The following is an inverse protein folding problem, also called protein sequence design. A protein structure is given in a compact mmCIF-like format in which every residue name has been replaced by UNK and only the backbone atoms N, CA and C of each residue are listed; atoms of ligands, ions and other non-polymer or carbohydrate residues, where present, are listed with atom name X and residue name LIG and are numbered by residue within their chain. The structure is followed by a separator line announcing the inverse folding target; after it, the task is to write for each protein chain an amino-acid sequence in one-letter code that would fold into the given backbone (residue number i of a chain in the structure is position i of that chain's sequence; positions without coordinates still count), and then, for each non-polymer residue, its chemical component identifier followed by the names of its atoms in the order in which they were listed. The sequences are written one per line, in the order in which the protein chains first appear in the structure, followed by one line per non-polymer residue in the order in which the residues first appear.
data_IF_750722567556
#
_entry.id   IF_750722567556
#
_cell.length_a   1.000
_cell.length_b   1.000
_cell.length_c   1.000
_cell.angle_alpha   90.00
_cell.angle_beta   90.00
_cell.angle_gamma   90.00
#
_symmetry.space_group_name_H-M   'P 1'
#
loop_
_entity.id
_entity.type
_entity.pdbx_description
1 polymer ?
#
# COMPACT_ATOMS: atom_id res chain seq x y z
N UNK A 1 -22.57 -7.41 13.12
CA UNK A 1 -22.49 -5.56 13.26
C UNK A 1 -21.25 -5.67 12.38
N UNK A 2 -21.10 -4.15 11.59
CA UNK A 2 -20.15 -3.31 10.60
C UNK A 2 -18.86 -2.88 11.46
N UNK A 3 -17.61 -3.26 11.74
CA UNK A 3 -16.96 -1.79 12.46
C UNK A 3 -16.43 -0.58 11.31
N UNK A 4 -17.03 0.36 11.42
CA UNK A 4 -17.21 1.47 10.94
C UNK A 4 -15.74 2.28 10.80
N UNK A 5 -14.71 3.01 10.30
CA UNK A 5 -13.40 3.43 11.00
C UNK A 5 -13.10 4.18 10.01
N UNK A 6 -12.01 5.35 10.10
CA UNK A 6 -11.22 6.31 8.89
C UNK A 6 -10.95 5.56 7.83
N UNK A 7 -10.21 4.58 8.21
CA UNK A 7 -9.71 3.92 7.45
C UNK A 7 -10.55 2.71 5.91
N UNK A 8 -12.07 2.84 6.89
CA UNK A 8 -12.79 2.17 6.01
C UNK A 8 -13.68 3.29 5.04
N UNK A 9 -13.80 4.80 5.46
CA UNK A 9 -14.20 5.73 4.48
C UNK A 9 -12.85 5.76 3.53
N UNK A 10 -11.91 6.31 4.36
CA UNK A 10 -10.51 6.15 3.43
C UNK A 10 -11.13 6.46 1.73
N UNK A 11 -10.83 4.33 2.18
CA UNK A 11 -10.16 3.51 1.24
C UNK A 11 -11.88 2.58 0.62
N UNK A 12 -13.19 3.47 0.95
CA UNK A 12 -14.07 2.74 0.56
C UNK A 12 -14.21 1.31 0.25
N UNK A 13 -13.75 0.89 1.79
CA UNK A 13 -14.01 -1.18 1.95
C UNK A 13 -14.87 -1.00 3.17
N UNK A 14 -15.50 -1.90 3.13
CA UNK A 14 -16.57 -2.71 3.99
C UNK A 14 -16.24 -2.83 5.52
N UNK A 15 -14.89 -3.69 5.64
CA UNK A 15 -14.08 -4.10 6.61
C UNK A 15 -13.01 -3.48 6.74
N UNK A 16 -12.53 -2.89 7.94
CA UNK A 16 -11.03 -2.41 7.92
C UNK A 16 -9.98 -3.48 8.40
N UNK A 17 -10.06 -4.21 7.07
CA UNK A 17 -9.00 -5.37 7.14
C UNK A 17 -8.42 -5.56 5.58
N UNK A 18 -7.23 -5.29 5.83
CA UNK A 18 -6.66 -5.17 4.62
C UNK A 18 -5.26 -6.51 4.24
N UNK A 19 -5.58 -7.06 2.90
CA UNK A 19 -4.47 -8.11 3.33
C UNK A 19 -3.35 -7.85 3.05
N UNK A 20 -2.30 -7.84 3.46
CA UNK A 20 -0.98 -7.53 3.05
C UNK A 20 -0.61 -7.80 2.03
N UNK A 21 0.81 -7.03 1.29
CA UNK A 21 1.27 -7.81 0.06
C UNK A 21 2.51 -8.43 0.73
N UNK A 22 2.35 -9.53 -0.15
CA UNK A 22 3.36 -10.57 -0.14
C UNK A 22 3.94 -10.84 -1.07
N UNK A 23 4.92 -10.03 -1.17
CA UNK A 23 5.95 -9.82 -2.20
C UNK A 23 7.15 -10.68 -1.69
N UNK A 24 7.67 -12.38 -2.74
CA UNK A 24 7.30 -11.54 -4.17
C UNK A 24 6.26 -12.40 -4.69
N UNK A 25 5.89 -13.05 -3.73
CA UNK A 25 4.44 -13.80 -4.68
C UNK A 25 3.09 -13.37 -5.17
N UNK A 26 3.02 -13.37 -6.47
CA UNK A 26 1.46 -13.39 -7.03
C UNK A 26 0.24 -13.48 -6.49
N UNK A 27 -0.09 -12.43 -5.86
CA UNK A 27 -0.97 -12.33 -5.02
C UNK A 27 -2.53 -11.83 -5.45
N UNK A 28 -2.93 -11.88 -7.08
CA UNK A 28 -3.85 -11.64 -7.60
C UNK A 28 -5.31 -12.65 -7.47
N UNK A 29 -5.48 -13.83 -7.41
CA UNK A 29 -6.41 -14.78 -6.65
C UNK A 29 -6.73 -14.19 -5.34
N UNK A 30 -5.92 -14.11 -4.19
CA UNK A 30 -6.23 -13.10 -3.13
C UNK A 30 -6.63 -11.77 -2.77
N UNK A 31 -6.17 -11.50 -3.86
CA UNK A 31 -6.42 -9.42 -4.01
C UNK A 31 -8.34 -10.03 -4.26
N UNK A 32 -8.42 -10.54 -5.03
CA UNK A 32 -9.63 -10.57 -5.39
C UNK A 32 -10.60 -11.25 -4.16
N UNK A 33 -10.10 -11.94 -3.69
CA UNK A 33 -11.03 -12.89 -3.02
C UNK A 33 -11.42 -11.65 -1.44
N UNK A 34 -10.36 -11.08 -1.05
CA UNK A 34 -10.69 -10.56 0.19
C UNK A 34 -11.09 -8.90 -0.35
N UNK A 35 -11.17 -8.32 -1.41
CA UNK A 35 -12.03 -7.28 -2.03
C UNK A 35 -13.33 -7.56 -2.36
N UNK A 36 -13.89 -8.96 -2.56
CA UNK A 36 -14.91 -9.49 -2.58
C UNK A 36 -15.88 -9.87 -1.33
N UNK A 37 -14.71 -10.31 0.05
CA UNK A 37 -15.21 -10.07 1.06
C UNK A 37 -15.59 -8.91 1.79
N UNK A 38 -15.18 -7.59 1.11
CA UNK A 38 -15.41 -6.49 1.47
C UNK A 38 -14.07 -6.05 2.44
N UNK A 39 -13.02 -6.34 2.42
CA UNK A 39 -11.78 -5.71 3.09
C UNK A 39 -11.22 -5.25 2.18
N UNK A 40 -10.10 -5.01 1.80
CA UNK A 40 -8.87 -4.40 0.89
C UNK A 40 -8.12 -5.66 0.75
N UNK A 41 -8.07 -6.13 -0.51
CA UNK A 41 -7.20 -6.70 -1.08
C UNK A 41 -5.75 -5.98 -2.15
N UNK A 42 -4.74 -6.33 -1.83
CA UNK A 42 -3.63 -5.64 -2.18
C UNK A 42 -2.68 -6.98 -2.98
N UNK A 43 -2.33 -5.96 -4.28
CA UNK A 43 -1.67 -6.73 -5.17
C UNK A 43 0.05 -6.19 -4.87
N UNK A 44 0.77 -7.35 -4.78
CA UNK A 44 2.14 -7.38 -4.26
C UNK A 44 3.13 -7.05 -5.65
N UNK A 45 3.97 -6.16 -4.97
CA UNK A 45 5.25 -5.92 -5.76
C UNK A 45 5.81 -7.11 -6.13
N UNK A 46 5.84 -7.90 -7.34
CA UNK A 46 6.34 -9.40 -7.91
C UNK A 46 7.65 -9.21 -7.97
N UNK A 47 8.59 -10.19 -7.57
CA UNK A 47 10.06 -10.02 -7.64
C UNK A 47 10.70 -11.13 -8.24
N UNK A 48 9.84 -12.14 -8.69
CA UNK A 48 10.68 -13.42 -9.06
C UNK A 48 11.65 -13.28 -9.87
N UNK A 49 12.68 -14.47 -9.72
CA UNK A 49 13.66 -14.65 -11.04
C UNK A 49 14.27 -13.34 -11.15
N UNK A 50 14.40 -12.67 -10.35
CA UNK A 50 15.25 -11.86 -10.62
C UNK A 50 14.73 -10.63 -12.36
N UNK A 51 13.80 -10.63 -12.16
CA UNK A 51 12.96 -10.39 -13.47
C UNK A 51 11.30 -9.46 -13.24
N UNK A 52 11.92 -8.15 -12.85
CA UNK A 52 10.66 -7.81 -12.54
C UNK A 52 10.07 -6.86 -13.73
N UNK A 53 8.92 -6.58 -14.50
CA UNK A 53 8.72 -6.08 -15.30
C UNK A 53 7.15 -5.27 -14.86
N UNK A 54 7.41 -4.23 -15.01
CA UNK A 54 6.53 -2.77 -15.24
C UNK A 54 5.22 -3.87 -15.70
N UNK A 55 5.32 -4.30 -16.70
CA UNK A 55 4.36 -5.16 -17.51
C UNK A 55 3.33 -5.90 -16.70
N UNK A 56 4.55 -7.34 -15.60
CA UNK A 56 3.40 -8.19 -15.04
C UNK A 56 2.60 -7.80 -13.69
N UNK A 57 3.15 -6.11 -13.13
CA UNK A 57 2.54 -5.49 -12.18
C UNK A 57 1.12 -4.75 -13.50
N UNK A 58 1.29 -4.23 -14.46
CA UNK A 58 0.18 -3.72 -15.20
C UNK A 58 -1.00 -5.04 -15.38
N UNK A 59 -0.36 -6.36 -16.28
CA UNK A 59 -1.14 -7.46 -16.44
C UNK A 59 -1.93 -7.92 -14.80
N UNK A 60 -1.06 -7.72 -13.75
CA UNK A 60 -1.47 -8.15 -12.19
C UNK A 60 -3.10 -7.46 -11.92
N UNK A 61 -2.67 -5.72 -12.46
CA UNK A 61 -3.81 -5.14 -12.38
C UNK A 61 -4.86 -5.21 -13.14
N UNK A 62 -4.50 -5.31 -14.18
CA UNK A 62 -5.84 -6.00 -15.75
C UNK A 62 -6.52 -7.21 -14.70
N UNK A 63 -5.57 -7.73 -14.74
CA UNK A 63 -6.88 -9.47 -14.20
C UNK A 63 -7.31 -8.92 -12.66
N UNK A 64 -6.53 -8.34 -11.90
CA UNK A 64 -7.92 -7.92 -10.65
C UNK A 64 -9.27 -6.90 -11.17
N UNK A 65 -9.04 -5.88 -12.11
CA UNK A 65 -10.29 -5.28 -12.53
C UNK A 65 -11.06 -6.20 -13.79
N UNK A 66 -10.74 -7.56 -14.46
CA UNK A 66 -11.59 -8.25 -15.16
C UNK A 66 -12.66 -9.17 -14.15
N UNK A 67 -11.76 -9.50 -13.08
CA UNK A 67 -12.74 -10.22 -12.24
C UNK A 67 -13.18 -9.67 -10.97
N UNK A 68 -13.30 -8.58 -10.38
CA UNK A 68 -13.82 -7.74 -9.25
C UNK A 68 -14.57 -6.13 -9.44
N UNK A 69 -15.12 -5.72 -9.21
CA UNK A 69 -15.75 -4.56 -8.96
C UNK A 69 -15.25 -4.03 -8.16
N UNK A 70 -14.30 -4.27 -6.78
CA UNK A 70 -14.25 -4.09 -5.65
C UNK A 70 -13.14 -2.89 -5.41
N UNK A 71 -12.55 -2.01 -4.87
CA UNK A 71 -11.76 -1.23 -4.49
C UNK A 71 -10.37 -2.61 -4.04
N UNK A 72 -9.52 -2.06 -5.01
CA UNK A 72 -8.15 -2.77 -4.03
C UNK A 72 -6.68 -1.78 -4.59
N UNK A 73 -5.68 -2.44 -3.71
CA UNK A 73 -4.76 -1.96 -3.70
C UNK A 73 -3.45 -2.17 -4.91
N UNK A 74 -1.88 -1.65 -4.52
CA UNK A 74 -1.23 -1.99 -5.14
C UNK A 74 0.04 -1.84 -4.22
N UNK A 75 0.97 -2.45 -3.94
CA UNK A 75 2.46 -2.46 -3.52
C UNK A 75 3.70 -1.77 -4.26
N UNK A 76 4.17 -1.18 -3.72
CA UNK A 76 5.61 -0.88 -4.75
C UNK A 76 6.75 -0.44 -3.35
N UNK A 77 7.33 -1.93 -3.47
CA UNK A 77 8.57 -2.38 -2.67
C UNK A 77 9.17 -0.93 -3.29
N UNK A 78 10.13 -0.01 -2.14
CA UNK A 78 11.24 0.96 -2.57
C UNK A 78 12.34 1.12 -1.81
N UNK A 79 12.95 -0.48 -1.66
CA UNK A 79 13.99 -0.43 -1.34
C UNK A 79 15.26 0.00 -1.92
N UNK A 80 16.69 0.22 -1.60
CA UNK A 80 17.81 0.64 -2.65
C UNK A 80 17.77 -0.16 -3.64
N UNK A 81 17.97 -1.61 -3.41
CA UNK A 81 18.07 -2.34 -3.98
C UNK A 81 17.26 -3.24 -4.53
N UNK A 82 16.09 -2.26 -5.24
CA UNK A 82 15.30 -2.61 -6.10
C UNK A 82 15.18 -1.71 -7.28
N UNK A 83 15.62 -1.83 -8.11
CA UNK A 83 16.01 -1.45 -9.46
C UNK A 83 14.92 -0.67 -10.35
N UNK A 84 13.87 -1.43 -10.10
CA UNK A 84 12.54 -0.68 -11.09
C UNK A 84 11.48 0.00 -10.26
N UNK A 85 12.04 0.13 -9.08
CA UNK A 85 11.13 0.87 -8.13
C UNK A 85 10.68 2.43 -8.41
N UNK A 86 12.08 3.21 -9.32
CA UNK A 86 11.94 4.31 -10.25
C UNK A 86 10.71 4.33 -10.93
N UNK A 87 11.00 2.92 -12.23
CA UNK A 87 10.35 2.93 -13.30
C UNK A 87 9.08 2.51 -12.67
N UNK A 88 8.70 2.03 -11.40
CA UNK A 88 6.65 1.78 -11.56
C UNK A 88 6.09 2.94 -10.46
N UNK A 89 6.84 3.64 -9.48
CA UNK A 89 6.90 4.62 -9.36
C UNK A 89 6.59 6.26 -10.47
N UNK A 90 6.93 6.03 -11.64
CA UNK A 90 6.71 7.16 -12.50
C UNK A 90 5.71 6.36 -13.59
N UNK A 91 5.59 5.44 -13.98
CA UNK A 91 4.86 4.25 -14.92
C UNK A 91 3.54 4.31 -14.45
N UNK A 92 2.80 3.88 -12.97
CA UNK A 92 1.84 2.65 -12.22
C UNK A 92 0.72 3.93 -11.88
N UNK A 93 1.23 5.36 -11.75
CA UNK A 93 0.34 6.09 -12.12
C UNK A 93 -0.64 6.41 -13.16
N UNK A 94 0.54 6.51 -14.34
CA UNK A 94 0.21 6.82 -15.26
C UNK A 94 -0.81 5.69 -16.23
N UNK A 95 -0.35 4.64 -15.76
CA UNK A 95 -1.15 3.61 -16.37
C UNK A 95 -2.49 3.26 -15.80
N UNK A 96 -2.43 3.84 -14.07
CA UNK A 96 -3.96 3.83 -13.80
C UNK A 96 -4.80 5.26 -14.22
N UNK A 97 -4.22 6.22 -14.43
CA UNK A 97 -4.75 7.38 -15.22
C UNK A 97 -5.77 6.77 -16.49
N UNK A 98 -4.90 6.16 -17.19
CA UNK A 98 -5.13 5.92 -18.84
C UNK A 98 -6.07 4.42 -18.81
N UNK A 99 -6.35 3.58 -17.61
CA UNK A 99 -7.27 2.80 -17.39
C UNK A 99 -8.59 3.09 -16.86
N UNK A 100 -9.79 3.13 -17.36
CA UNK A 100 -11.13 4.23 -16.14
C UNK A 100 -11.10 2.65 -15.27
N UNK A 101 -11.17 1.78 -15.70
CA UNK A 101 -11.25 0.43 -14.85
C UNK A 101 -10.37 0.37 -13.39
N UNK A 102 -9.40 0.46 -13.84
CA UNK A 102 -8.41 0.76 -12.47
C UNK A 102 -8.69 1.95 -11.77
N UNK A 103 -8.68 2.74 -12.62
CA UNK A 103 -8.98 4.58 -12.00
C UNK A 103 -9.64 4.39 -11.10
N UNK A 104 -10.61 4.12 -11.28
CA UNK A 104 -11.89 3.56 -10.03
C UNK A 104 -11.50 2.85 -9.26
N UNK A 105 -11.35 1.25 -9.83
CA UNK A 105 -11.13 0.73 -8.41
C UNK A 105 -9.39 0.32 -7.37
N UNK A 106 -8.62 1.40 -8.08
CA UNK A 106 -7.27 1.09 -7.36
C UNK A 106 -6.96 2.41 -6.37
N UNK A 107 -7.77 2.22 -5.52
CA UNK A 107 -7.55 3.93 -4.33
C UNK A 107 -6.71 3.39 -3.09
N UNK A 108 -5.91 2.37 -2.90
CA UNK A 108 -4.48 2.85 -2.36
C UNK A 108 -3.37 1.95 -2.65
N UNK A 109 -2.25 2.84 -2.67
CA UNK A 109 -0.79 2.56 -2.89
C UNK A 109 -0.01 2.32 -1.90
N UNK A 110 0.64 1.56 -1.39
CA UNK A 110 1.70 1.34 -0.47
C UNK A 110 2.62 0.95 -0.62
N UNK A 111 3.66 1.83 -0.30
CA UNK A 111 5.24 1.66 -0.28
C UNK A 111 5.94 0.95 0.83
N UNK A 112 6.96 0.10 1.04
CA UNK A 112 7.70 -0.78 1.65
C UNK A 112 9.10 -0.57 1.92
N UNK A 113 9.56 -1.51 2.67
CA UNK A 113 10.86 -1.90 2.72
C UNK A 113 12.48 -0.58 2.21
N UNK A 114 11.90 0.93 2.02
CA UNK A 114 12.93 1.78 1.37
C UNK A 114 11.92 3.36 2.13
N UNK A 115 12.14 4.09 1.07
CA UNK A 115 11.38 5.51 1.00
C UNK A 115 10.23 5.29 0.17
N UNK A 116 9.19 6.66 1.16
CA UNK A 116 8.13 7.10 -0.01
C UNK A 116 8.11 8.10 -1.11
N UNK A 117 9.15 8.54 -0.88
CA UNK A 117 9.80 9.61 -1.79
C UNK A 117 10.34 9.48 -3.17
N UNK A 118 10.29 8.23 -3.57
CA UNK A 118 10.35 7.88 -5.20
C UNK A 118 8.63 8.22 -5.59
N UNK A 119 7.60 7.73 -5.18
CA UNK A 119 6.07 8.10 -5.08
C UNK A 119 5.80 9.60 -5.08
N UNK A 120 6.60 10.10 -4.50
CA UNK A 120 6.46 11.83 -4.22
C UNK A 120 6.59 12.37 -5.47
N UNK A 121 5.94 12.03 -6.33
CA UNK A 121 6.89 13.33 -7.78
C UNK A 121 5.25 13.66 -8.83
N UNK A 122 5.42 14.14 -9.71
CA UNK A 122 4.73 14.76 -11.03
C UNK A 122 3.30 13.89 -10.94
N UNK A 123 3.40 12.60 -11.22
CA UNK A 123 2.91 11.65 -12.09
C UNK A 123 2.01 11.16 -10.80
N UNK A 124 2.75 11.03 -9.38
CA UNK A 124 1.65 10.63 -8.51
C UNK A 124 0.74 11.30 -7.83
N UNK A 125 1.26 12.93 -7.41
CA UNK A 125 0.50 14.03 -7.46
C UNK A 125 -0.55 14.18 -8.47
N UNK A 126 -0.53 14.43 -9.84
CA UNK A 126 -1.54 14.48 -10.89
C UNK A 126 -2.98 13.30 -10.41
N UNK A 127 -2.10 12.17 -10.23
CA UNK A 127 -3.19 10.80 -10.23
C UNK A 127 -3.79 11.01 -8.99
N UNK A 128 -3.14 11.75 -7.37
CA UNK A 128 -3.74 12.17 -6.12
C UNK A 128 -4.92 12.87 -6.60
N UNK A 129 -4.78 13.88 -7.92
CA UNK A 129 -5.62 15.43 -7.75
C UNK A 129 -6.83 15.07 -8.60
N UNK A 130 -6.82 13.54 -9.29
CA UNK A 130 -7.60 12.79 -10.10
C UNK A 130 -8.71 11.74 -9.79
N UNK A 131 -8.66 11.23 -8.94
CA UNK A 131 -8.60 10.48 -7.99
C UNK A 131 -9.12 10.04 -6.50
N UNK A 132 -9.52 9.37 -6.16
CA UNK A 132 -9.45 9.29 -4.19
C UNK A 132 -8.37 8.48 -4.26
N UNK A 133 -7.44 8.31 -4.25
CA UNK A 133 -6.20 7.02 -4.37
C UNK A 133 -5.63 7.36 -2.82
N UNK A 134 -5.27 6.56 -2.05
CA UNK A 134 -4.31 7.38 -0.98
C UNK A 134 -3.15 5.86 -0.82
N UNK A 135 -2.32 6.84 -0.61
CA UNK A 135 -0.71 6.48 -0.42
C UNK A 135 -0.56 6.18 0.96
N UNK A 136 0.01 5.16 1.55
CA UNK A 136 0.40 4.44 2.21
C UNK A 136 1.84 4.29 2.53
N UNK A 137 2.40 4.25 3.86
CA UNK A 137 4.11 3.39 4.04
C UNK A 137 4.28 2.74 5.17
N UNK A 138 4.81 1.47 5.15
CA UNK A 138 4.80 0.67 5.98
C UNK A 138 6.24 0.85 7.18
N UNK A 139 5.74 1.50 7.75
CA UNK A 139 6.44 1.60 8.76
C UNK A 139 7.14 1.11 10.58
N UNK A 140 8.59 0.81 11.09
CA UNK A 140 8.95 -0.25 11.81
C UNK A 140 8.70 0.70 13.01
N UNK A 141 9.13 1.63 13.10
CA UNK A 141 9.44 2.54 14.32
C UNK A 141 8.36 4.18 14.26
N UNK A 142 8.76 4.75 15.37
CA UNK A 142 8.39 5.98 14.96
C UNK A 142 8.97 7.23 14.74
N UNK A 143 10.25 7.65 14.67
CA UNK A 143 11.22 7.82 14.15
C UNK A 143 10.83 7.95 12.65
N UNK A 144 10.32 6.79 11.89
CA UNK A 144 10.34 6.63 10.72
C UNK A 144 8.38 6.63 10.26
N UNK A 145 7.59 6.76 11.24
CA UNK A 145 6.22 7.52 11.17
C UNK A 145 6.62 8.96 10.92
N UNK A 146 7.09 9.60 11.82
CA UNK A 146 7.50 11.17 11.69
C UNK A 146 8.38 11.81 10.46
N UNK A 147 9.30 10.93 10.11
CA UNK A 147 9.93 11.27 8.85
C UNK A 147 8.90 11.30 7.49
N UNK A 148 8.11 10.05 7.77
CA UNK A 148 7.86 10.13 6.02
C UNK A 148 6.46 11.04 5.65
N UNK A 149 5.95 11.66 6.70
CA UNK A 149 4.98 12.81 6.78
C UNK A 149 5.63 14.14 5.42
N UNK A 150 6.89 14.23 5.72
CA UNK A 150 6.91 15.03 4.62
C UNK A 150 6.90 14.52 3.30
N UNK A 151 6.76 13.42 2.79
CA UNK A 151 6.39 13.00 1.47
C UNK A 151 4.87 13.01 1.37
N UNK A 152 3.99 13.50 1.97
CA UNK A 152 2.56 13.25 1.94
C UNK A 152 1.86 11.80 1.87
N UNK A 153 2.35 11.17 2.40
CA UNK A 153 1.61 10.19 2.64
C UNK A 153 0.09 10.75 3.24
N UNK A 154 -0.52 9.67 2.91
CA UNK A 154 -2.07 10.03 3.63
C UNK A 154 -2.08 8.79 4.92
N UNK A 155 -1.55 8.39 5.24
CA UNK A 155 -1.12 7.44 6.40
C UNK A 155 -0.06 6.09 6.68
N UNK A 156 -0.04 5.44 7.85
CA UNK A 156 1.32 4.59 7.93
C UNK A 156 0.54 3.51 7.97
N UNK A 157 1.60 2.06 7.73
CA UNK A 157 1.34 0.84 7.99
C UNK A 157 2.33 0.63 9.45
N UNK A 158 2.02 0.49 10.63
CA UNK A 158 2.53 0.57 11.57
C UNK A 158 3.00 -1.11 11.66
N UNK A 159 4.27 -1.83 11.48
CA UNK A 159 4.47 -3.33 11.76
C UNK A 159 5.36 -3.95 12.99
N UNK A 160 5.06 -4.14 13.98
CA UNK A 160 6.00 -4.57 15.02
C UNK A 160 6.90 -5.60 14.51
N UNK A 161 7.70 -5.87 15.49
CA UNK A 161 8.44 -7.05 15.59
C UNK A 161 7.56 -8.57 14.79
N UNK A 162 6.74 -8.65 15.17
CA UNK A 162 5.79 -9.93 15.39
C UNK A 162 5.63 -9.92 13.58
N UNK A 163 5.79 -9.10 12.76
CA UNK A 163 5.18 -8.87 11.70
C UNK A 163 6.05 -9.62 10.60
N UNK A 164 5.29 -10.46 9.59
CA UNK A 164 5.91 -11.49 8.32
C UNK A 164 6.96 -10.47 7.49
N UNK A 165 8.05 -10.84 7.21
CA UNK A 165 9.28 -10.54 6.42
C UNK A 165 10.28 -9.21 6.95
N UNK A 166 9.93 -7.90 6.42
CA UNK A 166 10.72 -7.16 6.85
C UNK A 166 10.34 -6.91 8.45
N UNK A 167 10.67 -7.19 9.46
CA UNK A 167 10.74 -6.77 10.59
C UNK A 167 11.32 -5.20 11.03
N UNK A 168 10.42 -4.95 11.82
CA UNK A 168 11.44 -3.47 12.80
C UNK A 168 12.86 -4.48 13.39
N UNK A 169 13.44 -3.45 12.70
CA UNK A 169 15.08 -3.74 13.40
C UNK A 169 15.39 -3.58 15.11
N UNK A 170 14.44 -2.67 15.68
CA UNK A 170 14.57 -2.16 17.18
C UNK A 170 13.78 -3.33 18.30
N UNK A 171 13.08 -4.54 17.38
CA UNK A 171 12.71 -5.28 17.91
C UNK A 171 11.25 -5.13 19.34
N UNK A 172 10.90 -3.66 18.49
CA UNK A 172 9.47 -3.14 19.08
C UNK A 172 8.20 -3.87 18.94
N UNK A 173 7.70 -4.02 19.53
CA UNK A 173 5.98 -5.03 19.68
C UNK A 173 5.33 -4.03 18.77
N UNK A 174 4.02 -4.53 17.82
CA UNK A 174 3.40 -3.85 17.18
C UNK A 174 2.40 -3.04 18.25
N UNK A 175 1.95 -3.73 19.64
CA UNK A 175 1.09 -3.04 20.50
C UNK A 175 1.94 -1.73 20.79
N UNK A 176 3.37 -2.09 21.49
CA UNK A 176 4.17 -0.37 21.62
C UNK A 176 4.41 0.61 21.02
N UNK A 177 4.56 0.24 19.93
CA UNK A 177 4.56 0.92 18.51
C UNK A 177 3.73 1.73 18.22
N UNK A 178 2.51 0.57 18.20
CA UNK A 178 0.73 1.77 18.15
C UNK A 178 1.17 2.67 19.04
N UNK A 179 0.97 2.66 20.51
CA UNK A 179 0.88 3.42 21.37
C UNK A 179 1.73 4.78 21.25
N UNK A 180 2.94 4.67 20.99
CA UNK A 180 4.11 5.78 20.67
C UNK A 180 3.42 6.35 19.12
N UNK A 181 2.53 5.91 18.23
CA UNK A 181 2.46 6.89 17.38
C UNK A 181 0.96 7.42 17.59
N UNK A 182 0.11 6.61 18.08
CA UNK A 182 -0.96 7.20 18.47
C UNK A 182 -0.93 8.41 19.54
N UNK A 183 0.25 8.36 20.26
CA UNK A 183 0.47 9.62 21.29
C UNK A 183 1.22 10.59 20.91
N UNK A 184 2.00 10.48 19.80
CA UNK A 184 2.98 11.63 19.30
C UNK A 184 1.86 12.48 18.09
N UNK A 185 1.22 11.19 17.43
CA UNK A 185 0.67 11.67 15.63
C UNK A 185 -0.64 11.46 16.09
N UNK A 186 -1.36 11.93 16.64
CA UNK A 186 -3.07 11.29 16.91
C UNK A 186 -4.24 11.80 15.61
N UNK A 187 -3.84 12.64 14.70
CA UNK A 187 -4.31 12.71 13.48
C UNK A 187 -3.81 11.64 12.63
N UNK A 188 -3.01 11.46 12.62
CA UNK A 188 -2.07 10.22 11.69
C UNK A 188 -3.23 9.04 11.18
N UNK A 189 -3.39 8.77 10.05
CA UNK A 189 -4.30 7.87 9.73
C UNK A 189 -3.31 6.06 10.34
N UNK A 190 -3.46 5.51 10.84
CA UNK A 190 -2.75 3.91 11.21
C UNK A 190 -3.72 2.50 10.92
N UNK A 191 -2.88 2.04 10.24
CA UNK A 191 -2.94 0.37 10.13
C UNK A 191 -1.77 -0.36 10.72
N UNK A 192 -2.67 -1.20 11.88
CA UNK A 192 -2.08 -1.90 12.55
C UNK A 192 -1.67 -3.25 11.85
N UNK A 193 -0.43 -3.71 11.45
CA UNK A 193 0.17 -4.97 11.14
C UNK A 193 1.35 -5.51 12.30
N UNK A 194 1.02 -6.86 11.91
CA UNK A 194 2.30 -7.49 13.03
C UNK A 194 1.73 -9.18 12.85
#
# INVERSE_FOLDING_TARGET
MVIKTEITEMLGIKHPIIAAPMGPFYTTKLTIAVSEAGGLGVLSHITLNNTVSLTEVKESMKYVVEYTDKPFGLNIRTAKLQPDAIKLCRQIPRFIMNNPKIKEQCNYIITSAGSPKLLNNKYFETLKNNTNIKHFHVIPSLELAKNVLKYGVDGVVATGHEGGGHQSYENTSTLVLLQQIRTELPELPVIASG
#
